data_IF_042223994435
#
_entry.id   IF_042223994435
#
_cell.length_a   1.000
_cell.length_b   1.000
_cell.length_c   1.000
_cell.angle_alpha   90.00
_cell.angle_beta   90.00
_cell.angle_gamma   90.00
#
_symmetry.space_group_name_H-M   'P 1'
#
loop_
_entity.id
_entity.type
_entity.pdbx_description
1 polymer ?
#
# COMPACT_ATOMS: atom_id res chain seq x y z
N UNK A 1 -14.06 -19.49 16.12
CA UNK A 1 -12.86 -19.93 15.43
C UNK A 1 -12.42 -19.17 15.34
N UNK A 2 -11.04 -18.51 15.70
CA UNK A 2 -10.40 -17.48 16.43
C UNK A 2 -9.40 -17.07 15.41
N UNK A 3 -9.40 -15.77 15.65
CA UNK A 3 -8.25 -14.71 14.95
C UNK A 3 -6.68 -15.33 15.36
N UNK A 4 -6.72 -15.89 16.10
CA UNK A 4 -5.19 -16.38 16.59
C UNK A 4 -4.45 -17.69 14.81
N UNK A 5 -5.77 -18.09 14.52
CA UNK A 5 -5.47 -19.10 13.59
C UNK A 5 -4.86 -18.43 11.88
N UNK A 6 -5.97 -17.19 12.13
CA UNK A 6 -5.55 -16.71 11.04
C UNK A 6 -4.02 -15.65 11.03
N UNK A 7 -3.65 -15.15 12.08
CA UNK A 7 -2.43 -14.68 12.20
C UNK A 7 -1.26 -16.03 12.02
N UNK A 8 -1.42 -17.14 12.75
CA UNK A 8 -0.75 -18.34 12.65
C UNK A 8 -0.88 -18.66 10.95
N UNK A 9 -1.61 -18.52 10.02
CA UNK A 9 -1.41 -18.47 8.76
C UNK A 9 -0.88 -17.40 8.15
N UNK A 10 -0.71 -16.00 8.74
CA UNK A 10 0.07 -15.10 7.79
C UNK A 10 1.52 -15.32 8.28
N UNK A 11 1.89 -15.93 9.30
CA UNK A 11 3.66 -16.03 9.78
C UNK A 11 3.89 -17.25 8.16
N UNK A 12 2.67 -18.11 7.74
CA UNK A 12 3.40 -19.22 7.07
C UNK A 12 3.65 -18.42 5.47
N UNK A 13 3.10 -17.44 5.33
CA UNK A 13 3.20 -17.01 4.01
C UNK A 13 4.49 -16.44 3.52
N UNK A 14 5.71 -17.01 3.64
CA UNK A 14 7.01 -17.07 2.91
C UNK A 14 7.39 -16.73 1.00
N UNK A 15 6.00 -17.28 0.87
CA UNK A 15 6.27 -17.35 -0.49
C UNK A 15 4.92 -16.17 -1.14
N UNK A 16 5.39 -15.70 -2.39
CA UNK A 16 4.47 -14.65 -2.86
C UNK A 16 3.53 -15.32 -4.18
N UNK A 17 1.88 -14.61 -4.13
CA UNK A 17 1.19 -16.07 -4.61
C UNK A 17 1.38 -16.08 -6.57
N UNK A 18 2.22 -14.34 -6.78
CA UNK A 18 1.74 -14.40 -8.13
C UNK A 18 2.96 -13.14 -8.54
N UNK A 19 3.20 -13.16 -9.63
CA UNK A 19 4.55 -12.06 -10.16
C UNK A 19 4.25 -10.65 -9.97
N UNK A 20 2.62 -10.28 -10.19
CA UNK A 20 2.53 -9.21 -9.95
C UNK A 20 2.45 -8.82 -8.04
N UNK A 21 2.26 -9.10 -7.23
CA UNK A 21 2.60 -9.08 -6.11
C UNK A 21 4.05 -9.01 -5.73
N UNK A 22 4.38 -10.10 -6.00
CA UNK A 22 6.01 -9.91 -6.26
C UNK A 22 6.59 -8.29 -6.72
N UNK A 23 6.19 -7.89 -7.76
CA UNK A 23 6.26 -6.52 -8.33
C UNK A 23 6.08 -5.70 -7.06
N UNK A 24 4.49 -5.71 -6.69
CA UNK A 24 4.27 -4.59 -5.87
C UNK A 24 4.83 -4.63 -4.71
N UNK A 25 5.14 -5.64 -3.93
CA UNK A 25 6.57 -5.77 -3.27
C UNK A 25 7.69 -4.80 -3.55
N UNK A 26 8.07 -5.30 -4.30
CA UNK A 26 9.65 -4.54 -4.38
C UNK A 26 9.46 -2.99 -4.80
N UNK A 27 8.74 -2.37 -5.12
CA UNK A 27 8.06 -1.21 -5.83
C UNK A 27 7.49 -0.67 -4.57
N UNK A 28 6.67 -0.75 -3.53
CA UNK A 28 6.70 -0.99 -2.50
C UNK A 28 7.83 -0.84 -1.59
N UNK A 29 8.54 -1.63 -1.41
CA UNK A 29 9.80 -1.30 -0.69
C UNK A 29 10.73 -0.85 -0.80
N UNK A 30 11.06 -0.36 -2.32
CA UNK A 30 12.03 1.19 -2.89
C UNK A 30 11.36 2.11 -2.04
N UNK A 31 10.15 2.59 -2.31
CA UNK A 31 9.49 3.78 -1.93
C UNK A 31 9.50 4.11 -0.34
N UNK A 32 9.07 2.92 0.55
CA UNK A 32 9.19 3.01 2.04
C UNK A 32 10.38 3.26 2.61
N UNK A 33 11.37 2.47 1.80
CA UNK A 33 12.88 2.54 2.39
C UNK A 33 13.65 4.10 1.70
N UNK A 34 12.92 4.88 0.88
CA UNK A 34 13.63 5.92 0.50
C UNK A 34 14.46 6.60 1.64
N UNK A 35 13.73 7.17 2.35
CA UNK A 35 13.78 8.29 3.59
C UNK A 35 15.10 7.39 4.17
N UNK A 36 14.94 6.25 5.15
CA UNK A 36 15.93 5.49 5.64
C UNK A 36 16.81 5.48 4.96
N UNK A 37 16.76 5.27 3.09
CA UNK A 37 18.47 5.11 2.31
C UNK A 37 18.72 6.44 2.78
N UNK A 38 18.13 7.93 2.31
CA UNK A 38 18.81 8.88 2.46
C UNK A 38 19.44 9.57 3.32
N UNK A 39 18.69 9.24 5.04
CA UNK A 39 19.04 9.34 6.28
C UNK A 39 20.52 8.42 6.31
N UNK A 40 20.61 7.50 5.81
CA UNK A 40 21.83 6.61 5.73
C UNK A 40 22.92 7.47 4.85
N UNK A 41 22.71 7.57 4.05
CA UNK A 41 23.49 8.48 2.94
C UNK A 41 23.91 9.53 3.28
N UNK A 42 23.18 10.72 4.37
CA UNK A 42 23.48 12.15 4.77
C UNK A 42 24.23 11.02 6.10
N UNK A 43 24.34 10.56 6.76
CA UNK A 43 24.81 9.99 7.93
C UNK A 43 26.51 9.70 7.56
N UNK A 44 26.18 8.73 6.63
CA UNK A 44 27.55 8.12 5.69
C UNK A 44 28.71 9.65 5.18
N UNK A 45 27.52 10.50 4.87
CA UNK A 45 28.65 11.80 4.21
C UNK A 45 29.04 12.44 4.93
N UNK A 46 28.19 12.88 6.18
CA UNK A 46 28.56 13.74 7.29
C UNK A 46 29.96 12.96 8.34
N UNK A 47 29.40 11.48 8.33
CA UNK A 47 31.09 11.03 9.22
C UNK A 47 31.92 10.84 8.16
N UNK A 48 31.97 11.01 6.76
CA UNK A 48 33.11 10.74 6.16
C UNK A 48 33.66 12.41 6.28
N UNK A 49 33.02 13.75 6.41
CA UNK A 49 33.08 14.76 6.53
C UNK A 49 34.16 15.09 7.79
N UNK A 50 33.82 14.39 9.01
CA UNK A 50 33.99 14.45 10.39
C UNK A 50 35.22 13.71 10.33
N UNK A 51 35.26 12.61 9.92
CA UNK A 51 36.54 11.75 9.56
C UNK A 51 37.73 12.11 8.65
N UNK A 52 37.36 13.19 7.91
CA UNK A 52 38.67 14.14 7.37
C UNK A 52 39.18 15.15 8.24
N UNK A 53 38.31 16.24 8.43
CA UNK A 53 38.68 17.14 9.18
C UNK A 53 39.28 16.26 10.67
N UNK A 54 39.07 14.94 11.76
CA UNK A 54 39.84 14.89 12.30
C UNK A 54 40.82 14.07 11.98
N UNK A 55 40.91 13.25 11.31
CA UNK A 55 41.69 12.36 10.90
C UNK A 55 43.10 12.80 9.54
N UNK A 56 42.67 13.80 9.02
CA UNK A 56 43.53 14.22 7.74
C UNK A 56 43.23 16.04 7.94
N UNK A 57 43.60 16.72 8.79
CA UNK A 57 43.63 17.97 8.60
C UNK A 57 44.47 18.69 7.56
N UNK A 58 45.03 18.14 7.04
CA UNK A 58 45.84 18.60 5.79
C UNK A 58 45.28 18.40 4.47
N UNK A 59 44.14 17.27 4.45
CA UNK A 59 44.01 16.93 3.24
C UNK A 59 42.58 18.33 2.64
N UNK A 60 43.12 18.60 1.33
CA UNK A 60 42.77 19.52 0.77
C UNK A 60 41.01 19.31 0.22
N UNK A 61 40.01 20.17 0.11
CA UNK A 61 38.52 19.32 -0.57
C UNK A 61 38.61 19.70 -2.42
N UNK A 62 39.90 20.14 -2.69
CA UNK A 62 40.12 20.59 -4.28
C UNK A 62 40.82 19.58 -5.22
N UNK A 63 41.18 18.41 -4.64
CA UNK A 63 41.39 17.17 -5.18
C UNK A 63 40.03 16.56 -6.16
N UNK A 64 41.11 16.40 -6.94
CA UNK A 64 39.80 15.88 -8.25
C UNK A 64 38.82 15.08 -7.96
N UNK A 65 39.28 13.82 -7.10
CA UNK A 65 38.71 12.10 -6.84
C UNK A 65 38.02 12.91 -5.67
N UNK A 66 37.90 13.92 -4.29
CA UNK A 66 37.55 14.59 -3.84
C UNK A 66 36.14 15.17 -3.83
N UNK A 67 36.32 16.14 -4.95
CA UNK A 67 35.15 16.48 -5.76
C UNK A 67 34.27 15.63 -6.47
N UNK A 68 34.77 14.55 -7.12
CA UNK A 68 34.23 13.37 -7.85
C UNK A 68 33.08 12.69 -6.80
N UNK A 69 33.84 11.77 -5.73
CA UNK A 69 33.20 11.46 -4.55
C UNK A 69 31.89 12.39 -4.11
N UNK A 70 32.20 13.23 -3.77
CA UNK A 70 31.51 14.49 -3.09
C UNK A 70 30.07 14.58 -4.23
N UNK A 71 30.11 15.31 -5.87
CA UNK A 71 29.62 14.82 -6.74
C UNK A 71 28.82 13.73 -6.33
N UNK A 72 29.25 12.54 -6.73
CA UNK A 72 28.81 11.53 -6.76
C UNK A 72 27.99 11.16 -5.45
N UNK A 73 28.34 11.46 -4.73
CA UNK A 73 27.58 11.29 -2.99
C UNK A 73 25.90 11.77 -3.10
N UNK A 74 26.21 13.00 -3.28
CA UNK A 74 24.61 14.44 -3.57
C UNK A 74 24.27 13.63 -4.57
N UNK A 75 24.78 13.14 -6.17
CA UNK A 75 24.16 12.95 -7.10
C UNK A 75 23.17 11.59 -6.71
N UNK A 76 23.90 10.98 -6.40
CA UNK A 76 23.18 9.21 -5.63
C UNK A 76 22.34 9.43 -5.23
N UNK A 77 21.95 10.14 -4.10
CA UNK A 77 21.84 11.03 -2.89
C UNK A 77 19.89 11.52 -3.61
N UNK A 78 20.28 12.09 -4.42
CA UNK A 78 19.39 12.76 -5.26
C UNK A 78 18.52 11.83 -6.33
N UNK A 79 19.30 10.63 -6.61
CA UNK A 79 18.57 10.03 -7.56
C UNK A 79 17.77 8.81 -6.50
N UNK A 80 18.37 8.40 -5.38
CA UNK A 80 17.62 7.64 -4.66
C UNK A 80 16.43 8.55 -4.11
N UNK A 81 16.44 9.60 -3.78
CA UNK A 81 15.48 10.61 -3.58
C UNK A 81 14.32 10.64 -4.86
N UNK A 82 14.59 11.30 -6.08
CA UNK A 82 14.22 10.70 -7.66
C UNK A 82 13.46 9.96 -7.65
N UNK A 83 14.02 8.67 -6.97
CA UNK A 83 13.48 7.38 -7.89
C UNK A 83 11.29 7.30 -7.45
N UNK A 84 11.54 6.70 -8.52
CA UNK A 84 9.92 6.30 -8.64
C UNK A 84 9.81 4.70 -8.68
N UNK A 85 10.99 4.00 -9.06
CA UNK A 85 10.77 2.60 -9.68
C UNK A 85 12.07 2.10 -9.10
N UNK A 86 11.81 0.50 -8.93
CA UNK A 86 12.72 -0.25 -8.13
C UNK A 86 14.44 -0.20 -9.08
N UNK A 87 14.31 -0.22 -10.10
CA UNK A 87 15.33 0.00 -10.53
C UNK A 87 16.38 1.07 -10.58
N UNK A 88 15.84 2.35 -10.82
CA UNK A 88 16.32 3.52 -10.69
C UNK A 88 17.07 3.86 -9.19
N UNK A 89 15.90 3.04 -8.29
CA UNK A 89 16.40 3.01 -6.84
C UNK A 89 17.73 2.35 -6.39
N UNK A 90 17.55 1.35 -7.07
CA UNK A 90 18.74 0.20 -6.81
C UNK A 90 20.01 0.67 -7.69
N UNK A 91 20.00 1.98 -8.72
CA UNK A 91 20.68 2.54 -9.66
C UNK A 91 21.44 3.27 -8.29
N UNK A 92 20.58 4.18 -7.83
CA UNK A 92 20.90 5.45 -6.79
C UNK A 92 21.85 4.92 -5.77
N UNK A 93 21.39 3.84 -4.87
CA UNK A 93 21.70 3.16 -3.87
C UNK A 93 23.73 2.34 -4.17
N UNK A 94 23.04 1.65 -5.23
CA UNK A 94 24.73 1.33 -5.67
C UNK A 94 25.70 2.46 -6.04
N UNK A 95 25.23 3.08 -6.40
CA UNK A 95 26.43 3.95 -6.77
C UNK A 95 26.51 5.11 -5.79
N UNK A 96 25.65 5.59 -5.00
CA UNK A 96 26.20 5.92 -3.24
C UNK A 96 27.07 4.76 -2.23
N UNK A 97 26.82 4.01 -2.80
CA UNK A 97 27.68 2.79 -1.78
C UNK A 97 29.27 3.06 -2.19
N UNK A 98 29.24 2.93 -4.16
CA UNK A 98 30.74 3.07 -4.48
C UNK A 98 31.43 4.43 -4.36
N UNK A 99 30.56 6.21 -4.18
CA UNK A 99 31.54 7.09 -3.85
C UNK A 99 31.02 7.26 -2.67
N UNK A 100 30.95 6.55 -1.48
CA UNK A 100 31.12 6.28 -0.39
C UNK A 100 32.27 5.56 0.34
N UNK A 101 32.19 4.72 -0.28
CA UNK A 101 33.85 3.71 -0.74
C UNK A 101 34.80 4.34 -0.80
N UNK A 102 34.94 5.32 -2.32
CA UNK A 102 35.81 6.03 -3.24
C UNK A 102 35.86 7.48 -2.20
N UNK A 103 35.16 8.36 -1.60
CA UNK A 103 35.36 9.02 -0.07
C UNK A 103 36.01 8.41 0.85
N UNK A 104 35.72 7.74 1.29
CA UNK A 104 36.94 6.70 2.48
C UNK A 104 37.74 6.35 1.81
N UNK A 105 37.89 6.13 1.12
CA UNK A 105 39.32 5.76 0.16
C UNK A 105 40.38 6.86 0.69
N UNK A 106 40.35 8.31 -0.05
CA UNK A 106 40.68 9.17 0.30
C UNK A 106 41.36 9.46 1.96
N UNK A 107 40.74 9.30 2.70
CA UNK A 107 40.87 9.12 3.98
C UNK A 107 41.83 8.82 4.20
N UNK A 108 41.61 7.09 3.81
CA UNK A 108 42.57 5.99 4.08
C UNK A 108 43.92 6.22 3.29
N UNK A 109 44.08 6.92 2.49
CA UNK A 109 45.09 7.02 1.64
C UNK A 109 46.17 7.79 2.40
N UNK A 110 45.55 9.11 2.97
CA UNK A 110 46.05 10.24 3.70
C UNK A 110 46.71 9.73 5.06
N UNK A 111 46.49 8.48 5.33
CA UNK A 111 46.92 8.32 7.15
C UNK A 111 48.21 7.54 6.78
N UNK A 112 48.71 7.66 8.22
CA UNK A 112 50.14 6.90 8.37
C UNK A 112 50.03 5.21 8.11
N UNK A 113 48.97 4.81 7.82
CA UNK A 113 49.07 3.43 7.68
C UNK A 113 47.75 3.06 7.03
N UNK A 114 47.39 3.45 5.91
CA UNK A 114 46.34 2.76 5.01
C UNK A 114 45.85 1.30 5.06
N UNK A 115 46.76 0.33 4.63
CA UNK A 115 46.47 -0.70 4.74
C UNK A 115 45.74 -1.36 6.46
N UNK A 116 45.85 -0.33 7.34
CA UNK A 116 45.50 -1.13 8.68
C UNK A 116 43.92 -0.41 8.89
N UNK A 117 43.11 0.69 8.13
CA UNK A 117 42.20 1.17 7.83
C UNK A 117 41.09 0.44 7.16
N UNK A 118 41.93 -0.15 5.58
CA UNK A 118 40.88 -0.47 5.03
C UNK A 118 39.97 -1.53 5.60
N UNK A 119 40.18 -2.53 6.40
CA UNK A 119 39.32 -3.18 7.24
C UNK A 119 38.14 -2.49 7.95
N UNK A 120 38.53 -1.72 9.06
CA UNK A 120 37.50 -1.06 10.04
C UNK A 120 36.41 -0.51 9.00
N UNK A 121 36.77 -0.06 7.86
CA UNK A 121 36.09 1.31 7.46
C UNK A 121 35.43 0.36 6.00
N UNK A 122 36.47 -0.86 5.16
CA UNK A 122 35.39 -1.72 4.56
C UNK A 122 34.03 -2.42 5.46
N UNK A 123 34.16 -3.09 6.82
CA UNK A 123 33.36 -3.68 7.54
C UNK A 123 32.28 -2.20 7.71
N UNK A 124 32.60 -1.06 8.36
CA UNK A 124 31.56 -0.30 8.92
C UNK A 124 30.70 0.45 7.63
N UNK A 125 31.08 0.29 6.28
CA UNK A 125 30.38 0.52 5.15
C UNK A 125 29.48 -0.30 4.64
N UNK A 126 29.98 -1.69 4.71
CA UNK A 126 29.21 -2.82 4.26
C UNK A 126 28.37 -2.91 5.58
N UNK A 127 27.97 -3.12 6.61
CA UNK A 127 27.44 -3.25 7.46
C UNK A 127 26.20 -2.12 7.60
N UNK A 128 26.69 -0.77 7.66
CA UNK A 128 26.18 0.19 7.57
C UNK A 128 25.23 0.69 6.18
N UNK A 129 25.56 0.41 5.28
CA UNK A 129 24.35 -0.29 3.76
C UNK A 129 23.71 -1.48 4.09
N UNK A 130 23.68 -2.16 4.91
CA UNK A 130 22.82 -3.34 4.75
C UNK A 130 21.07 -2.97 4.86
N UNK A 131 21.15 -2.15 5.70
CA UNK A 131 19.35 -1.74 5.44
C UNK A 131 18.78 -1.08 4.84
N UNK A 132 19.88 -0.10 3.63
CA UNK A 132 19.74 0.42 2.93
C UNK A 132 18.86 -0.40 1.44
N UNK A 133 19.88 -1.65 1.55
CA UNK A 133 19.44 -2.61 0.01
C UNK A 133 18.12 -3.44 0.33
N UNK A 134 17.23 -2.96 -0.77
CA UNK A 134 16.13 -4.05 -0.69
C UNK A 134 16.22 -5.20 -0.91
N UNK A 135 16.74 -5.46 -2.01
CA UNK A 135 17.49 -7.10 -1.84
C UNK A 135 18.75 -7.53 -2.32
N UNK A 136 19.15 -8.81 -1.75
CA UNK A 136 20.56 -9.32 -1.39
C UNK A 136 21.21 -9.50 -2.66
N UNK A 137 20.89 -9.18 -4.12
CA UNK A 137 21.98 -9.35 -4.89
C UNK A 137 22.46 -7.84 -5.12
N UNK A 138 21.54 -7.19 -4.57
CA UNK A 138 22.31 -5.66 -5.24
C UNK A 138 23.45 -5.16 -3.68
N UNK A 139 22.47 -5.40 -2.55
CA UNK A 139 24.03 -5.44 -1.12
C UNK A 139 25.29 -6.06 -1.75
N UNK A 140 25.43 -7.42 -2.06
CA UNK A 140 26.25 -8.58 -2.34
C UNK A 140 27.28 -7.32 -3.60
N UNK A 141 26.36 -7.00 -4.64
CA UNK A 141 27.14 -6.17 -5.54
C UNK A 141 27.54 -5.20 -5.00
N UNK A 142 27.46 -4.63 -4.50
CA UNK A 142 27.60 -3.29 -3.71
C UNK A 142 29.24 -3.23 -2.58
N UNK A 143 28.38 -4.44 -1.55
CA UNK A 143 29.65 -4.98 -0.96
C UNK A 143 30.82 -5.25 -1.67
N UNK A 144 30.61 -6.01 -2.73
CA UNK A 144 31.58 -6.25 -3.33
C UNK A 144 32.58 -5.27 -4.12
N UNK A 145 31.86 -4.11 -4.63
CA UNK A 145 32.09 -3.03 -4.83
C UNK A 145 33.10 -2.25 -3.84
N UNK A 146 32.81 -1.99 -2.68
CA UNK A 146 33.11 -1.34 -1.34
C UNK A 146 34.69 -2.11 -1.52
N UNK A 147 34.35 -3.45 -1.16
CA UNK A 147 35.58 -4.05 -1.09
C UNK A 147 36.80 -3.78 -2.07
N UNK A 148 36.16 -3.49 -3.39
CA UNK A 148 37.36 -3.31 -4.23
C UNK A 148 37.81 -1.79 -3.96
N UNK A 149 37.31 -1.12 -3.91
CA UNK A 149 37.58 0.38 -3.95
C UNK A 149 38.20 0.54 -2.73
N UNK A 150 37.97 0.22 -1.29
CA UNK A 150 38.62 0.51 -0.06
C UNK A 150 39.93 0.10 -0.04
N UNK A 151 40.27 -0.94 -0.81
CA UNK A 151 41.42 -2.00 -0.52
C UNK A 151 42.57 -1.89 -2.08
N UNK A 152 41.72 -0.60 -2.48
CA UNK A 152 42.89 -0.29 -3.97
C UNK A 152 43.72 0.21 -3.66
N UNK A 153 44.98 0.14 -4.26
CA UNK A 153 46.61 0.50 -3.81
C UNK A 153 47.48 -0.08 -2.58
N UNK A 154 46.41 -0.75 -1.67
CA UNK A 154 46.67 -1.70 -0.59
C UNK A 154 46.42 -3.47 -0.55
N UNK A 155 45.83 -3.84 -1.68
CA UNK A 155 45.24 -5.15 -1.51
C UNK A 155 46.69 -5.83 -1.70
N UNK A 156 48.03 -5.56 -2.21
CA UNK A 156 49.03 -6.65 -2.48
C UNK A 156 49.74 -6.72 -0.71
N UNK A 157 49.99 -5.49 0.00
CA UNK A 157 50.01 -5.22 1.44
C UNK A 157 49.44 -6.13 2.10
N UNK A 158 48.20 -6.20 1.97
CA UNK A 158 46.99 -7.26 2.77
C UNK A 158 47.13 -8.38 2.72
N UNK A 159 47.58 -8.87 1.18
CA UNK A 159 47.68 -10.16 0.58
C UNK A 159 48.79 -10.76 0.83
N UNK A 160 50.27 -9.77 1.21
CA UNK A 160 51.52 -10.28 1.36
C UNK A 160 51.73 -11.06 3.03
N UNK A 161 50.89 -9.63 3.98
CA UNK A 161 50.84 -10.07 5.24
C UNK A 161 50.68 -11.51 6.22
N UNK A 162 52.14 -11.54 6.88
CA UNK A 162 51.55 -12.90 7.33
C UNK A 162 50.23 -13.04 8.22
N UNK A 163 49.54 -12.43 8.78
CA UNK A 163 48.12 -12.70 9.30
C UNK A 163 47.57 -12.87 7.67
N UNK A 164 47.28 -13.03 6.76
CA UNK A 164 46.45 -12.56 5.38
C UNK A 164 45.15 -13.82 5.65
N UNK A 165 45.55 -14.72 6.35
CA UNK A 165 44.27 -15.20 6.74
C UNK A 165 43.15 -14.85 7.54
N UNK A 166 43.74 -14.49 8.95
CA UNK A 166 42.81 -13.67 9.62
C UNK A 166 42.06 -12.19 9.48
N UNK A 167 43.10 -11.69 8.27
CA UNK A 167 42.18 -10.57 7.59
C UNK A 167 41.18 -11.15 6.77
N UNK A 168 41.67 -11.99 5.64
CA UNK A 168 40.08 -12.74 5.08
C UNK A 168 38.98 -13.01 6.01
N UNK A 169 39.21 -13.92 6.93
CA UNK A 169 38.55 -14.17 7.83
C UNK A 169 37.77 -12.75 8.61
N UNK A 170 38.63 -12.06 8.60
CA UNK A 170 37.55 -10.01 9.08
C UNK A 170 36.63 -9.65 7.84
N UNK A 171 37.52 -10.01 6.30
CA UNK A 171 36.61 -9.59 5.44
C UNK A 171 35.21 -10.45 5.16
N UNK A 172 35.27 -12.20 5.23
CA UNK A 172 34.24 -12.86 5.10
C UNK A 172 33.48 -12.68 6.15
N UNK A 173 33.97 -12.32 7.78
CA UNK A 173 33.22 -12.06 8.50
C UNK A 173 31.91 -11.05 8.26
N UNK A 174 32.24 -9.68 8.21
CA UNK A 174 32.00 -8.41 7.82
C UNK A 174 31.17 -8.49 6.66
N UNK A 175 31.15 -9.35 5.61
CA UNK A 175 29.94 -9.59 4.71
C UNK A 175 29.25 -10.34 5.25
N UNK A 176 29.94 -11.26 5.56
CA UNK A 176 28.28 -12.55 6.20
C UNK A 176 27.41 -11.72 7.44
N UNK A 177 27.84 -10.54 8.35
CA UNK A 177 26.92 -9.92 9.01
C UNK A 177 26.36 -9.22 8.70
N UNK A 178 26.71 -8.34 7.37
CA UNK A 178 26.20 -7.25 6.37
C UNK A 178 25.08 -7.74 5.85
N UNK A 179 25.25 -8.98 5.25
CA UNK A 179 24.60 -9.99 4.67
C UNK A 179 23.37 -10.27 4.92
N UNK A 180 23.64 -10.87 6.93
CA UNK A 180 22.80 -11.92 7.78
C UNK A 180 21.57 -10.56 7.92
N UNK A 181 22.22 -9.45 8.36
CA UNK A 181 21.45 -7.80 8.60
C UNK A 181 20.33 -7.61 7.61
N UNK A 182 21.13 -7.41 6.41
CA UNK A 182 20.09 -7.18 5.23
C UNK A 182 18.73 -8.54 4.94
N UNK A 183 19.33 -9.70 5.04
CA UNK A 183 18.19 -10.44 5.42
C UNK A 183 17.49 -10.34 6.16
N UNK A 184 17.68 -9.95 7.54
CA UNK A 184 16.23 -9.70 8.15
C UNK A 184 15.60 -8.06 7.85
N UNK A 185 16.30 -7.46 7.40
CA UNK A 185 15.41 -6.36 6.84
C UNK A 185 14.63 -6.51 5.70
N UNK A 186 14.98 -7.66 4.95
CA UNK A 186 14.60 -7.69 3.70
C UNK A 186 13.07 -8.98 4.36
N UNK A 187 13.16 -9.75 6.02
CA UNK A 187 12.14 -10.54 5.94
C UNK A 187 11.19 -9.54 6.95
N UNK A 188 11.92 -8.33 7.60
CA UNK A 188 10.89 -7.35 7.95
C UNK A 188 9.85 -6.49 7.75
N UNK A 189 10.60 -6.43 6.50
CA UNK A 189 9.67 -5.53 5.38
C UNK A 189 8.74 -6.11 4.69
N UNK A 190 8.82 -7.50 4.25
CA UNK A 190 7.95 -8.48 4.04
C UNK A 190 6.99 -9.14 4.85
N UNK A 191 7.35 -9.04 6.35
CA UNK A 191 6.13 -9.25 6.94
C UNK A 191 5.16 -8.02 7.16
N UNK A 192 5.54 -6.45 7.24
CA UNK A 192 4.92 -4.90 7.25
C UNK A 192 4.09 -5.59 6.21
N UNK A 193 4.74 -5.40 5.32
CA UNK A 193 3.90 -5.40 3.89
C UNK A 193 2.96 -6.19 4.03
N UNK A 194 2.86 -7.83 4.38
CA UNK A 194 1.82 -8.49 4.38
C UNK A 194 0.73 -7.87 5.03
N UNK A 195 0.95 -7.32 6.79
CA UNK A 195 0.27 -6.74 7.74
C UNK A 195 -0.49 -5.42 6.99
N UNK A 196 -0.09 -4.64 5.94
CA UNK A 196 -0.38 -3.55 5.60
C UNK A 196 -1.31 -4.42 4.81
N UNK A 197 -1.06 -5.10 4.19
CA UNK A 197 -2.06 -5.54 2.43
C UNK A 197 -3.58 -6.17 3.54
N UNK A 198 -3.07 -6.73 4.49
CA UNK A 198 -4.09 -7.65 5.17
C UNK A 198 -4.90 -6.37 6.34
N UNK A 199 -4.41 -5.31 6.71
CA UNK A 199 -5.06 -4.14 6.79
C UNK A 199 -5.81 -3.49 6.00
N UNK A 200 -5.32 -3.20 5.07
CA UNK A 200 -6.54 -2.52 3.89
C UNK A 200 -7.04 -3.19 3.61
N UNK A 201 -7.40 -4.98 3.28
CA UNK A 201 -8.36 -5.81 3.20
C UNK A 201 -9.44 -5.33 4.25
N UNK A 202 -9.16 -5.41 5.23
CA UNK A 202 -9.99 -5.44 6.69
C UNK A 202 -10.74 -3.82 6.64
N UNK A 203 -10.19 -3.16 6.13
CA UNK A 203 -10.44 -1.57 5.65
C UNK A 203 -11.15 -1.90 4.56
N UNK A 204 -11.17 -1.79 3.25
CA UNK A 204 -11.75 -1.84 2.08
C UNK A 204 -12.99 -2.81 1.93
N UNK A 205 -12.40 -4.25 2.37
CA UNK A 205 -14.20 -5.25 1.95
C UNK A 205 -14.34 -5.79 3.34
N UNK A 206 -15.68 -6.23 3.11
CA UNK A 206 -16.45 -6.27 4.46
C UNK A 206 -15.77 -7.95 4.37
N UNK A 207 -16.25 -8.22 5.82
CA UNK A 207 -15.58 -9.64 6.16
C UNK A 207 -16.39 -10.76 6.47
N UNK A 208 -17.59 -10.25 5.65
CA UNK A 208 -18.66 -11.49 5.91
C UNK A 208 -18.54 -11.38 4.13
N UNK A 209 -18.96 -10.78 3.05
CA UNK A 209 -19.10 -10.79 1.81
C UNK A 209 -18.60 -10.36 1.06
N UNK A 210 -17.33 -9.92 1.57
CA UNK A 210 -16.26 -9.65 0.65
C UNK A 210 -16.50 -8.43 -0.71
N UNK A 211 -17.72 -7.74 -0.59
CA UNK A 211 -17.65 -6.97 -1.32
C UNK A 211 -16.98 -5.13 -0.37
N UNK A 212 -17.34 -4.21 -0.56
CA UNK A 212 -17.09 -2.42 -0.35
C UNK A 212 -17.28 -2.60 1.31
N UNK A 213 -16.83 -2.25 1.95
CA UNK A 213 -17.15 -1.81 3.39
C UNK A 213 -17.80 -0.79 3.05
N UNK A 214 -18.33 -0.47 4.25
CA UNK A 214 -19.12 1.36 4.17
C UNK A 214 -17.74 2.18 4.31
N UNK A 215 -16.90 2.16 4.47
CA UNK A 215 -15.38 3.30 4.21
C UNK A 215 -15.23 3.45 3.01
N UNK A 216 -15.22 2.19 2.36
CA UNK A 216 -14.84 2.23 1.00
C UNK A 216 -15.54 3.03 0.10
N UNK A 217 -16.94 2.44 -0.08
CA UNK A 217 -17.92 2.72 -0.06
C UNK A 217 -17.89 4.08 -0.46
N UNK A 218 -18.28 4.93 0.64
CA UNK A 218 -17.96 6.68 1.27
C UNK A 218 -17.05 7.16 0.09
N UNK A 219 -15.76 6.32 0.31
CA UNK A 219 -14.31 6.99 -0.63
C UNK A 219 -14.80 7.10 -2.08
N UNK A 220 -15.28 5.96 -2.62
CA UNK A 220 -15.64 6.01 -4.15
C UNK A 220 -17.14 7.14 -4.35
N UNK A 221 -17.64 7.07 -3.57
CA UNK A 221 -18.50 8.44 -3.57
C UNK A 221 -17.62 9.52 -3.96
N UNK A 222 -16.98 9.82 -3.07
CA UNK A 222 -16.21 11.25 -3.50
C UNK A 222 -15.13 11.34 -4.70
N UNK A 223 -14.50 10.11 -4.85
CA UNK A 223 -14.01 9.81 -6.46
C UNK A 223 -14.76 10.15 -7.43
N UNK A 224 -15.84 9.32 -7.49
CA UNK A 224 -16.81 9.66 -8.37
C UNK A 224 -17.05 10.97 -8.64
N UNK A 225 -17.84 12.12 -7.45
CA UNK A 225 -18.16 12.89 -7.51
C UNK A 225 -16.98 14.07 -8.53
N UNK A 226 -15.70 13.71 -7.76
CA UNK A 226 -14.41 14.79 -8.39
C UNK A 226 -14.20 14.31 -10.21
N UNK A 227 -14.84 13.05 -10.57
CA UNK A 227 -14.83 12.41 -11.91
C UNK A 227 -15.44 12.67 -12.73
N UNK A 228 -16.69 13.11 -12.57
CA UNK A 228 -17.85 13.12 -13.22
C UNK A 228 -18.31 14.70 -13.73
N UNK A 229 -17.29 15.04 -14.18
CA UNK A 229 -17.25 16.49 -15.18
C UNK A 229 -17.98 16.67 -16.11
N UNK A 230 -18.70 15.45 -16.62
CA UNK A 230 -19.16 15.25 -17.56
C UNK A 230 -20.66 13.81 -17.59
N UNK A 231 -20.69 13.63 -16.46
CA UNK A 231 -21.79 11.95 -16.73
C UNK A 231 -22.25 12.15 -15.38
N UNK A 232 -24.14 11.63 -16.03
CA UNK A 232 -24.73 11.49 -14.92
C UNK A 232 -24.13 10.43 -14.01
N UNK A 233 -24.34 10.43 -12.85
CA UNK A 233 -24.23 9.61 -11.73
C UNK A 233 -25.37 9.01 -10.93
N UNK A 234 -25.79 8.29 -9.85
CA UNK A 234 -26.63 7.55 -9.33
C UNK A 234 -26.12 6.42 -8.33
N UNK A 235 -27.31 7.06 -7.05
CA UNK A 235 -26.50 5.91 -5.66
C UNK A 235 -27.73 5.20 -5.76
N UNK A 236 -27.58 4.13 -5.65
CA UNK A 236 -28.73 3.08 -4.86
C UNK A 236 -28.60 2.74 -3.96
N UNK A 237 -29.36 3.08 -2.90
CA UNK A 237 -29.47 2.31 -1.19
C UNK A 237 -30.22 0.81 -1.59
N UNK A 238 -30.30 -0.13 -0.90
CA UNK A 238 -30.18 -1.52 -1.08
C UNK A 238 -30.93 -1.69 0.62
N UNK A 239 -32.09 -2.81 1.05
CA UNK A 239 -32.12 -3.29 1.50
C UNK A 239 -33.00 -4.12 2.03
N UNK A 240 -32.09 -5.80 2.75
CA UNK A 240 -32.78 -7.15 2.32
C UNK A 240 -34.13 -7.03 3.20
N UNK A 241 -35.45 -6.76 2.62
CA UNK A 241 -36.80 -7.18 3.08
C UNK A 241 -36.63 -8.17 4.03
N UNK A 242 -37.55 -8.29 5.02
CA UNK A 242 -37.87 -8.91 6.35
C UNK A 242 -36.06 -9.77 6.82
N UNK A 243 -34.93 -9.27 6.59
CA UNK A 243 -34.25 -9.60 7.36
C UNK A 243 -34.20 -10.45 8.45
N UNK A 244 -34.82 -9.60 9.32
CA UNK A 244 -35.24 -10.01 10.84
C UNK A 244 -35.68 -10.67 11.11
N UNK A 245 -36.91 -10.97 10.05
CA UNK A 245 -37.92 -12.55 10.20
C UNK A 245 -36.88 -13.47 10.15
N UNK A 246 -36.08 -13.54 9.02
CA UNK A 246 -35.15 -14.76 8.77
C UNK A 246 -34.01 -15.10 9.29
N UNK A 247 -33.51 -13.91 10.50
CA UNK A 247 -32.52 -14.46 11.90
C UNK A 247 -33.63 -14.71 13.16
N UNK A 248 -34.91 -14.50 13.03
CA UNK A 248 -35.36 -14.74 13.98
C UNK A 248 -36.03 -16.06 13.82
N UNK A 249 -36.53 -16.83 13.10
CA UNK A 249 -36.72 -17.77 12.47
C UNK A 249 -35.42 -19.28 12.26
N UNK A 250 -34.62 -18.39 11.44
CA UNK A 250 -33.72 -19.42 10.82
C UNK A 250 -32.37 -19.66 11.90
N UNK A 251 -31.96 -18.29 12.84
CA UNK A 251 -30.82 -17.91 13.46
C UNK A 251 -29.78 -17.17 12.39
N UNK A 252 -28.82 -16.35 13.34
CA UNK A 252 -27.64 -15.79 12.58
C UNK A 252 -27.08 -16.54 11.43
N UNK A 253 -27.05 -18.02 11.09
CA UNK A 253 -25.89 -18.06 10.61
C UNK A 253 -26.56 -18.36 9.41
N UNK A 254 -27.97 -18.79 9.25
CA UNK A 254 -28.79 -18.36 7.46
C UNK A 254 -28.62 -17.13 7.61
N UNK A 255 -29.47 -16.20 8.15
CA UNK A 255 -29.32 -14.98 7.78
C UNK A 255 -27.40 -14.30 7.37
N UNK A 256 -26.58 -15.11 7.87
CA UNK A 256 -25.14 -14.91 7.30
C UNK A 256 -24.95 -15.04 5.96
N UNK A 257 -25.54 -16.51 5.74
CA UNK A 257 -25.55 -17.29 4.25
C UNK A 257 -26.51 -16.31 3.40
N UNK A 258 -27.71 -15.79 4.02
CA UNK A 258 -28.57 -14.81 3.04
C UNK A 258 -27.76 -13.64 2.44
N UNK A 259 -26.87 -12.55 3.37
CA UNK A 259 -26.27 -12.04 2.80
C UNK A 259 -25.06 -11.49 2.07
N UNK A 260 -24.47 -12.95 2.28
CA UNK A 260 -23.17 -13.40 1.55
C UNK A 260 -23.72 -13.58 -0.07
N UNK A 261 -25.59 -14.41 -0.36
CA UNK A 261 -25.92 -14.27 -1.36
C UNK A 261 -25.86 -13.43 -2.18
N UNK A 262 -26.60 -12.29 -1.42
CA UNK A 262 -27.74 -10.93 -1.79
C UNK A 262 -26.24 -10.03 -2.12
N UNK A 263 -25.19 -10.08 -1.73
CA UNK A 263 -23.83 -9.70 -1.76
C UNK A 263 -23.16 -9.73 -3.19
N UNK A 264 -23.17 -11.24 -3.63
CA UNK A 264 -22.64 -11.54 -4.61
C UNK A 264 -23.98 -11.46 -6.05
N UNK A 265 -25.16 -11.43 -5.51
CA UNK A 265 -26.29 -11.23 -6.74
C UNK A 265 -26.13 -9.31 -6.56
N UNK A 266 -25.22 -8.80 -6.18
CA UNK A 266 -25.75 -6.81 -6.33
C UNK A 266 -24.15 -6.82 -7.01
N UNK A 267 -23.17 -7.52 -6.52
CA UNK A 267 -21.83 -7.52 -7.41
C UNK A 267 -21.99 -7.75 -8.93
N UNK A 268 -22.42 -9.27 -8.90
CA UNK A 268 -22.56 -9.44 -10.38
C UNK A 268 -23.29 -8.64 -11.28
N UNK A 269 -24.52 -8.63 -11.17
CA UNK A 269 -25.64 -7.06 -11.36
C UNK A 269 -24.59 -5.66 -11.90
N UNK A 270 -24.26 -5.67 -11.01
CA UNK A 270 -23.27 -3.78 -10.83
C UNK A 270 -22.00 -3.94 -11.35
N UNK A 271 -21.48 -5.35 -11.79
CA UNK A 271 -20.07 -5.15 -12.23
C UNK A 271 -19.96 -4.55 -13.71
N UNK A 272 -19.22 -3.28 -14.08
CA UNK A 272 -17.83 -2.80 -13.62
C UNK A 272 -17.84 -1.87 -11.96
N UNK A 273 -19.11 -1.39 -11.76
CA UNK A 273 -19.76 -0.61 -10.51
C UNK A 273 -19.62 -0.73 -9.56
N UNK A 274 -19.23 0.26 -8.62
CA UNK A 274 -18.83 0.07 -7.66
C UNK A 274 -19.94 -0.38 -6.33
N UNK A 275 -20.05 -1.59 -5.07
CA UNK A 275 -20.57 -1.95 -4.52
C UNK A 275 -20.34 -2.14 -3.11
N UNK A 276 -21.09 -1.86 -2.29
CA UNK A 276 -20.76 -2.01 -1.05
C UNK A 276 -21.48 -2.64 0.06
N UNK A 277 -21.40 -2.71 1.01
CA UNK A 277 -22.17 -2.83 2.50
C UNK A 277 -22.30 -1.94 3.49
N UNK A 278 -23.55 -1.69 3.47
CA UNK A 278 -23.23 0.23 4.52
C UNK A 278 -23.54 0.01 5.81
N UNK A 279 -24.79 -1.45 6.13
CA UNK A 279 -24.83 -1.49 7.26
C UNK A 279 -25.00 -3.06 7.45
N UNK A 280 -26.05 -3.53 8.37
CA UNK A 280 -26.37 -5.16 9.29
C UNK A 280 -26.51 -5.45 7.79
N UNK A 281 -27.73 -5.12 7.13
CA UNK A 281 -28.93 -5.83 6.02
C UNK A 281 -28.49 -4.27 4.98
N UNK A 282 -27.78 -3.70 5.25
CA UNK A 282 -28.06 -2.31 3.93
C UNK A 282 -26.60 -2.57 2.74
N UNK A 283 -27.06 -1.86 1.79
CA UNK A 283 -26.24 -2.28 0.73
C UNK A 283 -25.92 -0.99 0.13
N UNK A 284 -25.26 -0.57 -1.00
CA UNK A 284 -25.42 0.34 -1.99
C UNK A 284 -24.52 0.20 -3.13
N UNK A 285 -24.88 0.88 -4.31
CA UNK A 285 -24.33 0.93 -5.62
C UNK A 285 -23.80 1.96 -6.20
N UNK A 286 -23.19 2.48 -6.42
CA UNK A 286 -22.76 3.47 -7.55
C UNK A 286 -23.03 3.33 -8.58
N UNK A 287 -23.69 4.15 -9.64
CA UNK A 287 -24.07 3.88 -10.73
C UNK A 287 -23.71 5.04 -11.80
N UNK A 288 -22.52 4.97 -12.39
CA UNK A 288 -22.00 6.01 -13.51
C UNK A 288 -23.24 5.85 -14.87
N UNK A 289 -23.93 6.96 -15.05
CA UNK A 289 -24.78 6.56 -16.08
C UNK A 289 -26.35 6.81 -16.28
N UNK A 290 -26.92 7.19 -17.37
CA UNK A 290 -28.20 7.56 -17.52
C UNK A 290 -29.44 6.98 -16.46
N UNK A 291 -30.04 7.80 -15.76
CA UNK A 291 -31.13 7.46 -14.97
C UNK A 291 -31.77 6.40 -15.17
N UNK A 292 -32.44 6.13 -16.92
CA UNK A 292 -33.42 5.02 -17.29
C UNK A 292 -32.02 3.67 -17.03
N UNK A 293 -30.97 3.80 -17.40
CA UNK A 293 -29.96 2.57 -17.15
C UNK A 293 -29.93 2.28 -15.06
N UNK A 294 -29.93 3.82 -14.69
CA UNK A 294 -29.92 3.10 -12.97
C UNK A 294 -30.84 2.76 -12.50
N UNK A 295 -32.01 2.74 -13.02
CA UNK A 295 -33.34 1.89 -12.60
C UNK A 295 -33.46 0.80 -13.52
N UNK A 296 -32.92 0.70 -14.32
CA UNK A 296 -32.70 -0.78 -15.33
C UNK A 296 -31.94 -1.67 -14.16
N UNK A 297 -31.02 -1.45 -13.71
CA UNK A 297 -30.04 -2.16 -12.85
C UNK A 297 -30.64 -2.37 -11.46
N UNK A 298 -31.48 -1.23 -11.12
CA UNK A 298 -32.01 -1.75 -9.85
C UNK A 298 -33.16 -2.67 -10.12
N UNK A 299 -34.19 -3.08 -11.26
CA UNK A 299 -34.53 -3.86 -11.70
C UNK A 299 -34.30 -5.44 -11.75
N UNK A 300 -32.60 -5.06 -12.09
CA UNK A 300 -31.71 -6.16 -12.83
C UNK A 300 -31.63 -6.88 -11.29
N UNK A 301 -30.62 -5.87 -10.53
CA UNK A 301 -30.69 -6.37 -8.24
C UNK A 301 -31.61 -7.07 -8.25
N UNK A 302 -33.11 -6.78 -8.45
CA UNK A 302 -34.25 -7.27 -7.75
C UNK A 302 -34.69 -8.11 -7.72
N UNK A 303 -34.45 -8.38 -9.72
CA UNK A 303 -34.96 -9.66 -10.23
C UNK A 303 -33.91 -10.72 -9.98
N UNK A 304 -32.95 -10.81 -9.52
CA UNK A 304 -31.29 -11.14 -9.31
C UNK A 304 -31.63 -12.28 -8.13
N UNK A 305 -31.90 -11.14 -6.89
CA UNK A 305 -32.06 -11.63 -5.66
C UNK A 305 -33.41 -11.76 -5.80
N UNK A 306 -34.46 -11.57 -6.04
CA UNK A 306 -35.85 -12.58 -5.75
C UNK A 306 -35.91 -14.10 -6.47
N UNK A 307 -34.76 -14.48 -7.35
CA UNK A 307 -34.22 -16.01 -7.50
C UNK A 307 -33.88 -16.65 -6.58
N UNK A 308 -33.07 -16.26 -5.48
CA UNK A 308 -32.30 -16.59 -4.81
C UNK A 308 -33.07 -17.62 -3.57
N UNK A 309 -32.83 -19.18 -3.78
CA UNK A 309 -33.17 -19.87 -2.88
C UNK A 309 -32.05 -20.47 -1.68
N UNK A 310 -32.00 -19.09 -0.71
CA UNK A 310 -31.24 -19.64 0.95
C UNK A 310 -32.03 -19.61 1.68
N UNK A 311 -31.40 -21.36 1.92
CA UNK A 311 -31.90 -22.34 2.76
C UNK A 311 -33.51 -21.84 3.05
N UNK A 312 -34.73 -21.95 1.82
CA UNK A 312 -35.32 -22.65 1.65
C UNK A 312 -36.52 -21.34 1.88
N UNK A 313 -35.79 -19.88 2.07
CA UNK A 313 -36.32 -18.58 2.21
C UNK A 313 -36.35 -17.85 0.70
N UNK A 314 -37.38 -17.49 0.21
CA UNK A 314 -37.45 -16.31 -0.97
C UNK A 314 -37.07 -15.16 -0.09
N UNK A 315 -36.04 -14.40 -1.02
CA UNK A 315 -35.53 -12.83 -0.26
C UNK A 315 -35.65 -11.87 -1.38
N UNK A 316 -35.86 -11.01 -0.77
CA UNK A 316 -36.43 -9.87 -1.92
C UNK A 316 -35.43 -8.50 -1.34
N UNK A 317 -35.60 -7.58 -1.88
CA UNK A 317 -34.89 -6.80 -1.65
C UNK A 317 -35.60 -5.07 -2.13
N UNK A 318 -35.99 -4.10 -1.28
CA UNK A 318 -36.53 -2.61 -1.63
C UNK A 318 -35.24 -2.02 -1.90
N UNK A 319 -35.44 -0.58 -2.78
CA UNK A 319 -34.12 0.16 -3.39
C UNK A 319 -34.83 1.77 -3.83
N UNK A 320 -34.22 2.53 -2.71
CA UNK A 320 -34.23 3.54 -3.07
C UNK A 320 -33.03 4.49 -4.22
N UNK A 321 -33.54 5.18 -5.20
CA UNK A 321 -32.72 5.08 -6.19
C UNK A 321 -32.44 7.19 -5.84
N UNK A 322 -31.24 7.90 -6.19
CA UNK A 322 -31.11 9.41 -6.19
C UNK A 322 -30.04 9.63 -6.89
N UNK A 323 -30.24 10.46 -7.43
CA UNK A 323 -29.07 11.06 -8.50
C UNK A 323 -27.83 11.84 -7.23
N UNK A 324 -26.43 11.23 -8.25
CA UNK A 324 -25.32 11.87 -7.31
C UNK A 324 -24.95 12.52 -8.52
N UNK A 325 -24.73 13.99 -8.26
CA UNK A 325 -24.18 15.13 -9.09
C UNK A 325 -23.35 15.91 -8.57
N UNK A 326 -22.55 16.77 -9.06
CA UNK A 326 -21.70 18.07 -8.90
C UNK A 326 -22.84 18.94 -7.97
N UNK A 327 -22.25 19.67 -6.88
CA UNK A 327 -22.59 20.72 -6.03
C UNK A 327 -23.93 20.08 -4.98
N UNK A 328 -24.28 18.64 -5.15
CA UNK A 328 -25.14 17.86 -4.14
C UNK A 328 -24.26 17.41 -3.38
N UNK A 329 -24.77 17.68 -1.62
CA UNK A 329 -24.12 17.09 -0.35
C UNK A 329 -24.30 15.75 -0.80
N UNK A 330 -23.14 14.86 0.02
CA UNK A 330 -23.22 13.25 -0.14
C UNK A 330 -24.63 12.89 0.98
N UNK A 331 -24.50 13.44 1.83
CA UNK A 331 -25.49 13.74 2.69
C UNK A 331 -26.80 13.86 2.77
N UNK A 332 -27.41 14.65 1.60
CA UNK A 332 -28.19 15.40 0.75
C UNK A 332 -29.01 14.20 -0.10
N UNK A 333 -27.84 13.20 -0.66
CA UNK A 333 -28.14 12.09 -2.04
C UNK A 333 -28.36 10.84 -1.04
N UNK A 334 -27.86 10.48 0.23
CA UNK A 334 -28.28 9.73 1.24
C UNK A 334 -29.91 9.40 1.52
N UNK A 335 -29.89 11.03 2.21
CA UNK A 335 -31.33 11.24 2.75
C UNK A 335 -32.29 11.34 1.61
N UNK A 336 -32.15 11.62 0.20
CA UNK A 336 -33.35 11.03 -1.20
C UNK A 336 -33.41 9.47 -1.26
N UNK A 337 -32.08 9.10 -1.43
CA UNK A 337 -31.96 7.17 -1.36
C UNK A 337 -32.68 6.89 -0.20
N UNK A 338 -32.47 6.88 1.29
CA UNK A 338 -33.27 6.36 1.91
C UNK A 338 -34.39 6.96 1.78
N UNK A 339 -35.31 7.86 1.55
CA UNK A 339 -36.99 8.19 1.62
C UNK A 339 -37.26 7.44 0.38
N UNK A 340 -36.77 6.86 -1.04
CA UNK A 340 -37.10 6.24 -1.66
C UNK A 340 -36.89 4.51 -1.25
N UNK A 341 -36.11 4.13 -0.73
CA UNK A 341 -35.97 3.51 -0.08
C UNK A 341 -37.57 3.15 1.06
N UNK A 342 -37.80 4.11 1.65
CA UNK A 342 -38.72 4.10 2.76
C UNK A 342 -40.27 3.83 1.89
N UNK A 343 -40.25 4.19 1.36
CA UNK A 343 -40.94 4.62 0.18
C UNK A 343 -41.42 3.05 -0.72
N UNK A 344 -40.27 2.83 -1.00
CA UNK A 344 -39.99 1.51 -1.29
C UNK A 344 -40.50 0.55 -0.52
N UNK A 345 -40.29 -0.07 0.68
CA UNK A 345 -40.67 -0.89 1.98
C UNK A 345 -42.62 -0.67 2.37
N UNK A 346 -42.48 0.57 2.04
CA UNK A 346 -44.04 1.19 2.46
C UNK A 346 -45.10 0.93 1.39
N UNK A 347 -44.97 1.15 -0.03
CA UNK A 347 -45.24 1.00 -0.92
C UNK A 347 -45.98 -0.72 -1.02
N UNK A 348 -45.28 -1.76 -0.09
CA UNK A 348 -45.45 -3.56 -0.38
C UNK A 348 -43.69 -3.74 -0.71
N UNK A 349 -42.79 -3.32 -0.31
CA UNK A 349 -41.34 -4.31 -0.54
C UNK A 349 -40.71 -4.74 -2.05
N UNK A 350 -39.95 -5.16 -1.97
CA UNK A 350 -39.32 -5.93 -3.36
C UNK A 350 -39.81 -4.95 -4.80
N UNK A 351 -39.49 -3.37 -4.48
CA UNK A 351 -39.54 -2.48 -5.67
C UNK A 351 -38.05 -1.62 -5.59
N UNK A 352 -37.83 -1.00 -6.39
CA UNK A 352 -37.39 0.57 -6.36
C UNK A 352 -38.16 1.67 -6.26
N UNK A 353 -37.52 2.89 -5.73
CA UNK A 353 -38.47 4.07 -5.99
C UNK A 353 -37.07 5.05 -6.18
N UNK A 354 -36.82 6.04 -7.36
CA UNK A 354 -36.23 6.63 -7.75
C UNK A 354 -36.54 8.18 -6.68
N UNK A 355 -36.01 8.82 -5.99
CA UNK A 355 -36.36 10.53 -5.78
C UNK A 355 -35.28 11.25 -6.58
N UNK A 356 -35.88 12.10 -6.78
CA UNK A 356 -35.31 13.35 -7.55
C UNK A 356 -35.05 14.70 -7.02
N UNK A 357 -34.36 15.60 -6.71
CA UNK A 357 -34.58 16.57 -6.26
C UNK A 357 -35.33 17.50 -5.64
N UNK A 358 -36.32 17.72 -7.25
CA UNK A 358 -37.28 18.70 -7.26
C UNK A 358 -38.51 18.10 -6.38
N UNK A 359 -38.90 17.07 -5.96
CA UNK A 359 -39.48 16.42 -5.07
C UNK A 359 -39.81 16.78 -3.81
N UNK A 360 -38.68 16.95 -3.41
CA UNK A 360 -38.26 17.43 -1.67
C UNK A 360 -38.62 19.21 -1.50
N UNK A 361 -39.02 20.00 -2.52
CA UNK A 361 -39.37 21.21 -2.51
C UNK A 361 -40.71 21.42 -2.15
N UNK A 362 -41.55 19.95 -2.86
CA UNK A 362 -43.24 19.97 -2.78
C UNK A 362 -43.70 19.57 -1.51
N UNK A 363 -42.71 18.91 -0.83
CA UNK A 363 -43.10 17.96 0.55
C UNK A 363 -43.07 19.40 1.56
N UNK A 364 -41.97 20.06 1.30
CA UNK A 364 -41.63 21.09 2.54
C UNK A 364 -42.72 22.45 2.52
N UNK A 365 -43.09 22.53 1.09
CA UNK A 365 -44.65 23.75 1.09
C UNK A 365 -45.83 22.82 1.44
N UNK A 366 -46.15 21.98 1.74
CA UNK A 366 -47.15 21.32 1.79
C UNK A 366 -47.53 20.89 3.35
N UNK A 367 -46.67 20.75 4.01
CA UNK A 367 -46.36 20.60 5.54
C UNK A 367 -46.24 22.36 6.39
N UNK A 368 -47.02 22.71 5.72
CA UNK A 368 -47.26 24.42 6.49
C UNK A 368 -47.21 24.39 8.21
N UNK A 369 -46.35 24.64 8.82
CA UNK A 369 -46.47 25.59 10.19
C UNK A 369 -47.00 26.90 9.70
N UNK A 370 -48.44 27.27 9.70
CA UNK A 370 -48.85 28.89 9.61
C UNK A 370 -48.07 29.10 11.48
N UNK A 371 -47.72 30.18 10.92
CA UNK A 371 -46.85 31.34 11.81
C UNK A 371 -46.27 31.04 13.24
#
# INVERSE_FOLDING_TARGET
MSYARRIGSLEKRSSFRDSAERRLFWTSAAQNTRHLAVSVQIFGFVAWLISRASANPHATFNEPVTLIAIGGMLTAMGLTYASRGSVMDAVGRFACAVFTALAFHTNVTGTQTPAFWVLPMGVAINVGMAPVFTGYYNYLASALAVWLIISYGEASVLIRAQDANWILLFVLSGVALGLLLNLLFVQERKKTFVVQQELARLAFRDALTEIHTRRSFMLSIDECRVRSVSGESYLLLIDVDDFKKINDTSGHEVGDQVLVAVAHAIERCASPHVCGRLGGEEFGVIFEGGQQDACALARQIRSSVATLRTSGHAVTVSIGISRLAEGISVQATFRLADRGLYDAKRQGKNRSVLVDHEDSAIDFRSRGLTI
#
